data_IF_142465569995
#
_entry.id   IF_142465569995
#
_cell.length_a   1.000
_cell.length_b   1.000
_cell.length_c   1.000
_cell.angle_alpha   90.00
_cell.angle_beta   90.00
_cell.angle_gamma   90.00
#
_symmetry.space_group_name_H-M   'P 1'
#
loop_
_entity.id
_entity.type
_entity.pdbx_description
1 polymer ?
#
# COMPACT_ATOMS: atom_id res chain seq x y z
N UNK A 1 67.65 6.70 45.71
CA UNK A 1 66.53 6.06 45.97
C UNK A 1 65.92 7.44 44.93
N UNK A 2 65.83 7.06 43.41
CA UNK A 2 65.25 7.75 42.10
C UNK A 2 63.64 6.78 42.21
N UNK A 3 63.01 8.15 42.42
CA UNK A 3 61.28 7.72 42.41
C UNK A 3 60.93 8.38 40.90
N UNK A 4 61.35 7.85 40.04
CA UNK A 4 60.27 8.43 38.67
C UNK A 4 59.17 8.14 38.49
N UNK A 5 58.20 8.86 38.74
CA UNK A 5 56.67 9.21 39.00
C UNK A 5 56.38 9.12 37.26
N UNK A 6 55.73 8.41 37.45
CA UNK A 6 55.04 8.17 36.25
C UNK A 6 53.41 8.72 35.45
N UNK A 7 54.34 10.67 35.17
CA UNK A 7 52.93 10.72 34.48
C UNK A 7 52.58 10.46 33.50
N UNK A 8 51.62 9.31 33.51
CA UNK A 8 51.07 9.20 31.75
C UNK A 8 49.82 9.92 31.26
N UNK A 9 50.53 11.02 30.96
CA UNK A 9 50.10 11.96 30.24
C UNK A 9 49.54 11.38 29.03
N UNK A 10 47.87 11.21 29.36
CA UNK A 10 47.39 9.75 27.82
C UNK A 10 47.00 11.17 27.19
N UNK A 11 48.45 11.37 25.70
CA UNK A 11 48.51 11.44 24.54
C UNK A 11 46.83 11.58 24.22
N UNK A 12 46.43 12.60 23.84
CA UNK A 12 45.14 12.21 22.88
C UNK A 12 45.15 12.22 21.66
N UNK A 13 45.54 10.49 20.63
CA UNK A 13 45.28 10.63 19.58
C UNK A 13 44.51 11.09 18.48
N UNK A 14 44.99 11.49 17.25
CA UNK A 14 44.07 12.07 16.69
C UNK A 14 43.26 10.64 16.17
N UNK A 15 43.78 9.63 16.28
CA UNK A 15 42.78 8.52 16.39
C UNK A 15 41.89 8.26 17.19
N UNK A 16 41.75 8.70 18.34
CA UNK A 16 40.83 8.84 19.66
C UNK A 16 39.88 9.69 18.87
N UNK A 17 40.44 11.04 18.57
CA UNK A 17 39.37 12.02 17.83
C UNK A 17 38.30 11.90 16.94
N UNK A 18 39.30 11.02 16.02
CA UNK A 18 38.32 10.27 14.77
C UNK A 18 37.18 9.03 15.00
N UNK A 19 37.66 8.49 16.32
CA UNK A 19 36.78 7.26 16.74
C UNK A 19 35.54 7.90 17.35
N UNK A 20 36.09 9.28 18.30
CA UNK A 20 34.80 9.68 19.34
C UNK A 20 33.88 10.19 18.13
N UNK A 21 34.62 11.24 16.72
CA UNK A 21 33.48 11.71 16.01
C UNK A 21 32.65 10.46 15.12
N UNK A 22 33.10 9.53 15.23
CA UNK A 22 32.62 7.98 14.39
C UNK A 22 31.43 7.97 15.10
N UNK A 23 31.77 7.49 16.08
CA UNK A 23 30.77 6.97 17.23
C UNK A 23 29.85 8.14 17.69
N UNK A 24 30.03 9.48 17.43
CA UNK A 24 29.02 10.66 17.84
C UNK A 24 27.82 10.58 16.38
N UNK A 25 28.96 10.31 15.48
CA UNK A 25 28.13 10.39 14.32
C UNK A 25 26.87 9.31 14.23
N UNK A 26 27.52 7.88 14.19
CA UNK A 26 26.24 6.91 14.81
C UNK A 26 25.36 6.46 15.44
N UNK A 27 25.62 7.33 16.81
CA UNK A 27 24.69 7.52 17.86
C UNK A 27 23.40 8.70 16.87
N UNK A 28 23.94 9.90 16.50
CA UNK A 28 23.09 11.06 15.11
C UNK A 28 22.49 10.06 14.47
N UNK A 29 23.15 9.30 13.62
CA UNK A 29 22.33 8.68 12.25
C UNK A 29 21.11 7.69 13.28
N UNK A 30 21.39 7.02 14.40
CA UNK A 30 20.71 5.99 14.88
C UNK A 30 19.44 6.84 15.62
N UNK A 31 19.74 7.95 16.20
CA UNK A 31 18.37 8.35 17.09
C UNK A 31 18.05 9.04 15.42
N UNK A 32 18.10 9.48 14.88
CA UNK A 32 17.29 9.97 13.97
C UNK A 32 16.60 9.00 13.13
N UNK A 33 17.11 8.11 12.77
CA UNK A 33 16.39 6.77 12.12
C UNK A 33 15.16 6.28 13.03
N UNK A 34 15.62 6.30 14.56
CA UNK A 34 14.08 6.05 15.83
C UNK A 34 12.82 6.99 15.73
N UNK A 35 14.05 7.99 15.56
CA UNK A 35 12.56 9.27 15.05
C UNK A 35 11.69 9.69 13.88
N UNK A 36 12.33 8.62 12.41
CA UNK A 36 11.60 9.21 11.38
C UNK A 36 10.53 7.54 12.04
N UNK A 37 11.32 6.36 11.98
CA UNK A 37 9.99 5.40 12.26
C UNK A 37 8.97 5.66 13.12
N UNK A 38 9.30 6.25 14.31
CA UNK A 38 8.40 6.96 14.90
C UNK A 38 7.21 7.33 14.28
N UNK A 39 7.42 8.84 13.34
CA UNK A 39 7.02 9.57 12.76
C UNK A 39 6.02 8.36 11.68
N UNK A 40 6.95 7.92 11.02
CA UNK A 40 5.77 6.89 10.40
C UNK A 40 5.05 6.42 11.02
N UNK A 41 5.10 5.62 11.89
CA UNK A 41 4.25 4.42 12.93
C UNK A 41 3.17 6.10 13.19
N UNK A 42 3.26 7.00 13.85
CA UNK A 42 2.25 7.88 13.96
C UNK A 42 1.28 8.64 13.09
N UNK A 43 2.04 8.49 11.70
CA UNK A 43 1.07 9.13 10.61
C UNK A 43 0.43 8.02 9.86
N UNK A 44 0.87 6.78 10.00
CA UNK A 44 0.36 5.20 9.46
C UNK A 44 -0.91 5.69 10.36
N UNK A 45 -0.65 5.19 11.53
CA UNK A 45 -1.82 5.15 12.99
C UNK A 45 -2.97 6.19 12.56
N UNK A 46 -2.24 7.52 12.59
CA UNK A 46 -2.89 8.83 12.62
C UNK A 46 -4.15 8.02 11.38
N UNK A 47 -3.58 7.81 9.92
CA UNK A 47 -4.21 7.42 8.95
C UNK A 47 -5.44 6.69 9.23
N UNK A 48 -5.13 5.74 9.56
CA UNK A 48 -5.46 4.19 9.79
C UNK A 48 -7.09 4.31 11.09
N UNK A 49 -6.90 5.50 11.95
CA UNK A 49 -7.97 6.26 12.41
C UNK A 49 -9.20 7.50 11.70
N UNK A 50 -8.31 7.62 11.00
CA UNK A 50 -9.53 8.86 10.02
C UNK A 50 -10.04 7.55 9.03
N UNK A 51 -9.18 6.45 8.46
CA UNK A 51 -9.92 5.77 7.30
C UNK A 51 -10.87 5.05 8.27
N UNK A 52 -10.72 4.93 9.42
CA UNK A 52 -11.97 3.95 9.88
C UNK A 52 -13.43 4.61 9.80
N UNK A 53 -14.12 4.09 8.41
CA UNK A 53 -15.33 4.26 8.09
C UNK A 53 -16.30 4.27 9.26
N UNK A 54 -17.19 5.50 9.83
CA UNK A 54 -18.40 5.02 10.64
C UNK A 54 -18.92 3.49 9.96
N UNK A 55 -19.14 2.80 11.23
CA UNK A 55 -20.26 1.49 10.76
C UNK A 55 -21.08 1.57 9.89
N UNK A 56 -20.86 1.68 8.61
CA UNK A 56 -21.98 2.53 7.50
C UNK A 56 -22.70 0.97 7.73
N UNK A 57 -24.05 0.91 8.29
CA UNK A 57 -24.45 -0.32 8.52
C UNK A 57 -24.91 -0.32 6.41
N UNK A 58 -24.18 -1.31 6.36
CA UNK A 58 -24.47 -1.72 4.63
C UNK A 58 -25.99 -1.32 4.28
N UNK A 59 -26.53 -0.96 3.22
CA UNK A 59 -27.91 -0.95 3.28
C UNK A 59 -28.51 -2.09 2.19
N UNK A 60 -29.31 -2.45 3.48
CA UNK A 60 -30.51 -4.09 3.11
C UNK A 60 -30.69 -4.03 1.77
N UNK A 61 -30.34 -4.43 0.57
CA UNK A 61 -30.63 -4.60 -0.49
C UNK A 61 -31.89 -5.45 -0.65
N UNK A 62 -33.18 -5.44 -1.39
CA UNK A 62 -34.00 -6.11 -2.04
C UNK A 62 -33.80 -7.52 -2.63
N UNK A 63 -32.42 -6.99 -3.73
CA UNK A 63 -32.56 -8.12 -4.61
C UNK A 63 -31.16 -8.48 -4.46
N UNK A 64 -30.05 -9.06 -4.58
CA UNK A 64 -28.93 -10.18 -4.63
C UNK A 64 -28.03 -9.16 -5.67
N UNK A 65 -28.63 -8.95 -6.74
CA UNK A 65 -27.87 -8.27 -8.17
C UNK A 65 -27.63 -6.83 -7.59
N UNK A 66 -28.58 -6.12 -6.44
CA UNK A 66 -27.81 -4.54 -6.05
C UNK A 66 -26.91 -4.93 -5.13
N UNK A 67 -26.83 -5.60 -4.25
CA UNK A 67 -26.13 -5.72 -3.47
C UNK A 67 -24.87 -6.09 -4.02
N UNK A 68 -24.54 -7.09 -4.86
CA UNK A 68 -23.28 -7.33 -6.02
C UNK A 68 -22.69 -6.06 -6.58
N UNK A 69 -23.67 -5.11 -7.19
CA UNK A 69 -23.40 -3.85 -7.91
C UNK A 69 -23.21 -3.17 -7.10
N UNK A 70 -23.37 -3.01 -6.01
CA UNK A 70 -22.87 -1.81 -4.62
C UNK A 70 -21.64 -2.06 -4.64
N UNK A 71 -21.35 -3.25 -4.07
CA UNK A 71 -19.80 -3.86 -3.41
C UNK A 71 -18.66 -3.33 -4.25
N UNK A 72 -19.22 -4.10 -5.68
CA UNK A 72 -18.45 -3.92 -7.12
C UNK A 72 -18.08 -1.98 -7.06
N UNK A 73 -19.17 -1.34 -6.71
CA UNK A 73 -19.08 0.11 -6.98
C UNK A 73 -18.20 0.52 -6.06
N UNK A 74 -18.49 0.15 -5.15
CA UNK A 74 -17.65 0.74 -3.43
C UNK A 74 -15.85 0.52 -3.83
N UNK A 75 -15.50 -0.63 -3.89
CA UNK A 75 -14.41 -1.36 -4.56
C UNK A 75 -13.62 -0.03 -5.79
N UNK A 76 -14.24 -0.44 -6.82
CA UNK A 76 -14.00 0.77 -7.67
C UNK A 76 -13.96 2.12 -7.11
N UNK A 77 -14.28 2.88 -6.64
CA UNK A 77 -14.86 3.95 -6.18
C UNK A 77 -12.95 4.24 -4.95
N UNK A 78 -12.97 3.20 -4.51
CA UNK A 78 -11.89 3.07 -3.81
C UNK A 78 -10.81 3.43 -4.52
N UNK A 79 -10.65 2.42 -5.19
CA UNK A 79 -9.06 2.42 -6.38
C UNK A 79 -9.17 3.75 -7.37
N UNK A 80 -10.48 4.64 -7.44
CA UNK A 80 -10.26 5.61 -8.73
C UNK A 80 -9.70 6.71 -7.28
N UNK A 81 -10.26 6.89 -5.79
CA UNK A 81 -9.62 7.74 -4.88
C UNK A 81 -8.60 7.37 -4.83
N UNK A 82 -7.50 6.04 -4.35
CA UNK A 82 -6.22 5.74 -4.19
C UNK A 82 -5.48 6.49 -5.77
N UNK A 83 -5.99 6.15 -6.74
CA UNK A 83 -5.54 6.97 -8.33
C UNK A 83 -5.30 8.26 -7.92
N UNK A 84 -6.46 9.21 -7.75
CA UNK A 84 -6.45 9.92 -7.47
C UNK A 84 -5.60 10.99 -6.74
N UNK A 85 -4.86 10.41 -5.52
CA UNK A 85 -3.93 10.64 -4.67
C UNK A 85 -2.31 10.04 -5.25
N UNK A 86 -2.91 9.45 -5.94
CA UNK A 86 -1.00 9.00 -6.84
C UNK A 86 -0.78 9.74 -7.77
N UNK A 87 -1.70 10.25 -8.64
CA UNK A 87 -1.36 11.56 -9.40
C UNK A 87 -0.89 13.04 -8.34
N UNK A 88 -1.64 13.15 -7.52
CA UNK A 88 -1.22 14.13 -6.61
C UNK A 88 -0.04 13.67 -5.67
N UNK A 89 1.15 12.83 -5.86
CA UNK A 89 2.09 12.57 -4.91
C UNK A 89 3.20 12.10 -6.54
N UNK A 90 2.92 13.01 -7.55
CA UNK A 90 3.69 12.59 -8.84
C UNK A 90 3.53 11.32 -9.26
N UNK A 91 3.25 10.38 -9.10
CA UNK A 91 3.53 8.75 -8.92
C UNK A 91 2.64 8.88 -10.11
N UNK A 92 2.94 8.96 -11.52
CA UNK A 92 1.65 9.06 -12.73
C UNK A 92 1.71 7.15 -13.40
N UNK A 93 3.33 6.54 -13.49
CA UNK A 93 3.17 4.99 -13.62
C UNK A 93 2.00 4.48 -12.91
N UNK A 94 2.19 4.84 -11.61
CA UNK A 94 1.30 3.47 -10.89
C UNK A 94 0.15 3.99 -10.92
N UNK A 95 -0.09 4.89 -11.18
CA UNK A 95 -1.84 5.87 -11.64
C UNK A 95 -2.18 5.40 -12.54
N UNK A 96 -1.39 5.06 -13.32
CA UNK A 96 -2.32 4.20 -14.92
C UNK A 96 -2.53 2.94 -14.93
N UNK A 97 -1.36 2.15 -14.29
CA UNK A 97 -1.59 1.00 -13.56
C UNK A 97 -2.80 1.11 -13.23
N UNK A 98 -3.22 1.60 -11.77
CA UNK A 98 -4.24 1.42 -11.20
C UNK A 98 -5.90 1.87 -12.11
N UNK A 99 -5.47 2.85 -12.98
CA UNK A 99 -6.37 3.12 -13.78
C UNK A 99 -6.77 1.96 -14.77
N UNK A 100 -5.68 1.37 -15.30
CA UNK A 100 -6.07 0.56 -16.61
C UNK A 100 -6.82 -0.88 -16.13
N UNK A 101 -6.67 -1.12 -14.60
CA UNK A 101 -7.05 -2.31 -13.77
C UNK A 101 -8.99 -1.98 -13.42
N UNK A 102 -8.71 -1.16 -13.15
CA UNK A 102 -10.04 -0.24 -13.02
C UNK A 102 -10.76 -0.58 -14.36
N UNK A 103 -10.27 0.09 -15.01
CA UNK A 103 -10.86 -0.09 -16.89
C UNK A 103 -11.51 -1.58 -17.04
N UNK A 104 -10.06 -2.00 -16.77
CA UNK A 104 -10.18 -3.62 -17.19
C UNK A 104 -12.06 -4.35 -16.37
N UNK A 105 -11.76 -4.55 -14.68
CA UNK A 105 -12.59 -4.81 -13.99
C UNK A 105 -14.38 -4.16 -14.50
N UNK A 106 -14.19 -2.79 -14.95
CA UNK A 106 -15.30 -2.66 -15.58
C UNK A 106 -16.00 -2.78 -16.51
N UNK A 107 -14.76 -3.36 -17.43
CA UNK A 107 -15.68 -3.81 -18.84
C UNK A 107 -15.90 -5.32 -18.66
N UNK A 108 -15.22 -6.06 -17.79
CA UNK A 108 -15.49 -7.43 -17.62
C UNK A 108 -17.15 -7.15 -16.56
N UNK A 109 -17.36 -6.37 -15.72
CA UNK A 109 -18.36 -6.55 -15.10
C UNK A 109 -19.22 -6.13 -15.82
N UNK A 110 -19.28 -4.61 -16.76
CA UNK A 110 -20.73 -5.01 -17.81
C UNK A 110 -20.65 -6.21 -19.27
N UNK A 111 -20.03 -6.85 -18.84
CA UNK A 111 -20.14 -8.17 -20.03
C UNK A 111 -21.22 -9.39 -18.81
N UNK A 112 -20.45 -9.16 -18.09
CA UNK A 112 -21.38 -10.23 -16.87
C UNK A 112 -22.68 -9.52 -16.49
N UNK A 113 -23.09 -8.59 -16.62
CA UNK A 113 -24.56 -7.59 -16.72
C UNK A 113 -25.17 -8.07 -17.82
N UNK A 114 -24.09 -8.17 -18.70
CA UNK A 114 -25.16 -8.64 -20.36
C UNK A 114 -25.33 -9.77 -20.17
N UNK A 115 -25.18 -10.85 -19.45
CA UNK A 115 -25.58 -12.26 -19.14
C UNK A 115 -26.59 -12.51 -18.01
N UNK A 116 -26.39 -11.31 -17.24
CA UNK A 116 -27.24 -11.36 -15.60
C UNK A 116 -28.74 -10.94 -16.39
N UNK A 117 -28.37 -9.67 -17.38
CA UNK A 117 -29.94 -9.63 -18.27
C UNK A 117 -30.93 -10.33 -18.63
N UNK A 118 -30.15 -11.34 -19.31
CA UNK A 118 -30.38 -12.31 -20.52
C UNK A 118 -30.71 -13.71 -20.02
N UNK A 119 -30.04 -14.03 -19.17
CA UNK A 119 -29.73 -15.24 -18.61
C UNK A 119 -29.99 -15.68 -16.67
N UNK A 120 -29.84 -14.23 -16.03
CA UNK A 120 -30.35 -14.50 -14.79
C UNK A 120 -28.70 -14.53 -14.31
N UNK A 121 -28.52 -14.04 -12.96
CA UNK A 121 -27.20 -14.23 -11.92
C UNK A 121 -26.63 -15.46 -11.66
N UNK A 122 -27.86 -16.67 -11.42
CA UNK A 122 -27.16 -18.26 -12.04
C UNK A 122 -26.68 -18.51 -12.71
N UNK A 123 -26.53 -18.54 -13.96
CA UNK A 123 -25.86 -18.55 -15.40
C UNK A 123 -24.32 -17.45 -15.15
N UNK A 124 -24.45 -16.69 -14.21
CA UNK A 124 -23.44 -15.46 -14.51
C UNK A 124 -22.10 -16.25 -13.12
N UNK A 125 -22.75 -17.01 -12.32
CA UNK A 125 -22.01 -17.69 -11.72
C UNK A 125 -21.18 -18.94 -12.39
N UNK A 126 -21.82 -19.52 -13.07
CA UNK A 126 -21.72 -20.85 -14.08
C UNK A 126 -20.21 -20.54 -14.42
N UNK A 127 -20.66 -19.41 -15.30
CA UNK A 127 -19.80 -18.53 -16.41
C UNK A 127 -18.49 -17.96 -15.43
N UNK A 128 -18.45 -17.99 -14.50
CA UNK A 128 -17.01 -17.21 -13.38
C UNK A 128 -16.34 -18.41 -13.13
N UNK A 129 -17.38 -19.45 -12.74
CA UNK A 129 -16.31 -20.86 -12.41
C UNK A 129 -16.24 -21.55 -13.23
N UNK A 130 -16.51 -21.16 -14.29
CA UNK A 130 -16.01 -22.33 -15.50
C UNK A 130 -14.31 -22.07 -16.00
N UNK A 131 -13.51 -22.75 -15.84
CA UNK A 131 -12.11 -22.18 -16.40
C UNK A 131 -11.78 -21.99 -17.57
N UNK A 132 -12.69 -22.30 -18.27
CA UNK A 132 -12.81 -22.52 -19.95
C UNK A 132 -13.01 -21.15 -20.37
N UNK A 133 -13.44 -20.16 -19.54
CA UNK A 133 -13.62 -18.62 -19.59
C UNK A 133 -12.35 -17.96 -19.60
N UNK A 134 -11.12 -18.30 -19.22
CA UNK A 134 -10.05 -17.60 -18.88
C UNK A 134 -9.38 -17.62 -20.60
N UNK A 135 -9.85 -16.53 -21.31
CA UNK A 135 -9.77 -16.45 -22.70
C UNK A 135 -8.16 -16.90 -23.58
N UNK A 136 -7.81 -17.21 -24.40
CA UNK A 136 -6.68 -18.38 -24.97
C UNK A 136 -5.64 -17.39 -25.00
N UNK A 137 -5.20 -17.88 -23.91
CA UNK A 137 -3.57 -18.07 -23.42
C UNK A 137 -2.54 -17.79 -24.93
N UNK A 138 -2.36 -16.77 -25.58
CA UNK A 138 -1.49 -16.56 -26.67
C UNK A 138 0.05 -16.90 -26.53
N UNK A 139 0.23 -17.95 -26.41
CA UNK A 139 1.49 -18.85 -26.79
C UNK A 139 2.28 -18.36 -27.74
N UNK A 140 2.78 -17.11 -27.34
CA UNK A 140 3.79 -16.60 -28.73
C UNK A 140 4.96 -17.59 -28.74
N UNK A 141 5.10 -18.63 -29.86
CA UNK A 141 5.94 -18.90 -30.66
C UNK A 141 7.18 -18.44 -31.01
#
# INVERSE_FOLDING_TARGET
MTREEREGSTRFSPEDALSLFTQSLDLTLRKHKEELFKEIDTRIGAKEAESVPPVKQTPKFRYDGNEKQFSFNGERLSELEKTLKLIEKDSPALAIQYLEKSIKALKERNKLLCIADKYGWDVVFEYIDDPITEGPTTQQS
#
